data_IF_428571394478
#
_entry.id   IF_428571394478
#
_cell.length_a   1.000
_cell.length_b   1.000
_cell.length_c   1.000
_cell.angle_alpha   90.00
_cell.angle_beta   90.00
_cell.angle_gamma   90.00
#
_symmetry.space_group_name_H-M   'P 1'
#
loop_
_entity.id
_entity.type
_entity.pdbx_description
1 polymer ?
#
# COMPACT_ATOMS: atom_id res chain seq x y z
N UNK A 1 -30.63 -63.80 -31.05
CA UNK A 1 -30.89 -64.54 -29.81
C UNK A 1 -29.67 -64.83 -29.29
N UNK A 2 -28.56 -63.72 -28.79
CA UNK A 2 -28.35 -64.16 -26.82
C UNK A 2 -27.59 -65.23 -26.82
N UNK A 3 -26.57 -65.12 -26.38
CA UNK A 3 -26.34 -64.65 -24.78
C UNK A 3 -24.43 -64.42 -24.54
N UNK A 4 -24.21 -63.19 -24.14
CA UNK A 4 -23.79 -62.91 -23.04
C UNK A 4 -23.64 -64.36 -21.43
N UNK A 5 -22.31 -64.13 -20.99
CA UNK A 5 -22.39 -63.10 -19.70
C UNK A 5 -20.97 -63.58 -19.10
N UNK A 6 -19.97 -62.96 -18.79
CA UNK A 6 -19.19 -62.63 -17.17
C UNK A 6 -18.28 -64.08 -17.52
N UNK A 7 -17.35 -63.31 -16.81
CA UNK A 7 -16.71 -64.09 -15.42
C UNK A 7 -16.64 -63.13 -14.41
N UNK A 8 -17.09 -63.42 -13.33
CA UNK A 8 -17.44 -62.97 -12.16
C UNK A 8 -16.41 -63.86 -11.40
N UNK A 9 -15.89 -63.47 -10.23
CA UNK A 9 -16.13 -63.47 -8.58
C UNK A 9 -14.95 -62.45 -8.19
N UNK A 10 -15.51 -62.49 -6.61
CA UNK A 10 -14.85 -61.36 -5.81
C UNK A 10 -14.04 -61.90 -4.27
N UNK A 11 -13.51 -61.44 -3.95
CA UNK A 11 -13.53 -61.60 -2.34
C UNK A 11 -12.58 -62.56 -2.27
N UNK A 12 -11.48 -62.08 -1.17
CA UNK A 12 -10.73 -62.66 0.24
C UNK A 12 -10.30 -61.20 0.97
N UNK A 13 -10.82 -60.37 1.72
CA UNK A 13 -11.07 -60.43 3.67
C UNK A 13 -9.80 -60.29 4.37
N UNK A 14 -9.46 -58.82 4.98
CA UNK A 14 -9.29 -58.44 6.01
C UNK A 14 -7.61 -58.86 7.09
N UNK A 15 -7.14 -58.03 7.18
CA UNK A 15 -6.85 -57.50 8.90
C UNK A 15 -6.03 -56.47 9.04
N UNK A 16 -6.12 -55.49 9.85
CA UNK A 16 -5.30 -54.52 10.81
C UNK A 16 -3.75 -54.19 11.36
N UNK A 17 -3.39 -52.88 10.91
CA UNK A 17 -3.26 -52.14 12.29
C UNK A 17 -2.46 -51.96 13.21
N UNK A 18 -1.60 -50.45 13.29
CA UNK A 18 -0.95 -50.41 14.48
C UNK A 18 -0.42 -48.81 13.42
N UNK A 19 -0.48 -48.20 14.67
CA UNK A 19 -0.63 -46.74 14.53
C UNK A 19 0.90 -45.52 15.03
N UNK A 20 0.99 -44.93 14.06
CA UNK A 20 1.86 -43.64 14.89
C UNK A 20 3.59 -43.47 15.29
N UNK A 21 4.22 -42.35 14.94
CA UNK A 21 4.62 -41.17 15.58
C UNK A 21 5.28 -40.34 14.53
N UNK A 22 4.87 -39.24 14.86
CA UNK A 22 4.86 -37.64 14.11
C UNK A 22 6.43 -37.03 13.68
N UNK A 23 6.26 -36.48 12.97
CA UNK A 23 7.97 -36.45 12.58
C UNK A 23 7.62 -35.01 11.20
N UNK A 24 7.04 -34.14 11.46
CA UNK A 24 7.07 -33.01 10.57
C UNK A 24 8.37 -32.33 10.45
N UNK A 25 8.89 -31.86 9.09
CA UNK A 25 10.07 -31.39 8.64
C UNK A 25 9.86 -31.52 6.64
N UNK A 26 8.98 -31.05 5.83
CA UNK A 26 9.19 -29.64 5.51
C UNK A 26 9.86 -30.06 4.27
N UNK A 27 9.24 -28.96 3.03
CA UNK A 27 9.71 -28.56 2.01
C UNK A 27 9.67 -29.81 0.90
N UNK A 28 9.74 -29.90 -0.45
CA UNK A 28 9.73 -28.65 -1.17
C UNK A 28 8.75 -28.68 -2.39
N UNK A 29 7.59 -27.36 -2.45
CA UNK A 29 7.01 -26.59 -3.04
C UNK A 29 7.34 -27.39 -5.18
N UNK A 30 6.02 -27.81 -5.14
CA UNK A 30 5.50 -28.83 -6.32
C UNK A 30 4.53 -28.00 -6.90
N UNK A 31 4.36 -27.05 -7.73
CA UNK A 31 3.43 -26.19 -8.64
C UNK A 31 2.04 -25.91 -8.05
N UNK A 32 2.33 -24.94 -7.06
CA UNK A 32 1.18 -23.94 -7.16
C UNK A 32 1.42 -22.58 -8.49
N UNK A 33 0.50 -22.84 -9.34
CA UNK A 33 0.57 -22.09 -10.51
C UNK A 33 0.53 -21.14 -10.36
N UNK A 34 1.50 -20.05 -10.75
CA UNK A 34 1.44 -18.90 -10.33
C UNK A 34 0.32 -17.84 -11.45
N UNK A 35 -1.01 -18.27 -10.98
CA UNK A 35 -1.98 -17.71 -12.43
C UNK A 35 -1.63 -15.98 -12.37
N UNK A 36 -1.24 -15.80 -13.48
CA UNK A 36 -1.17 -14.42 -13.60
C UNK A 36 -2.07 -13.81 -13.72
N UNK A 37 -2.50 -12.95 -12.78
CA UNK A 37 -3.86 -12.19 -12.48
C UNK A 37 -3.34 -11.07 -13.98
N UNK A 38 -4.19 -10.92 -14.58
CA UNK A 38 -4.75 -9.84 -15.45
C UNK A 38 -5.78 -9.07 -15.34
N UNK A 39 -5.84 -8.73 -14.41
CA UNK A 39 -6.88 -7.62 -13.73
C UNK A 39 -6.73 -6.07 -14.71
N UNK A 40 -7.16 -5.87 -16.16
CA UNK A 40 -7.49 -4.72 -16.82
C UNK A 40 -9.05 -4.41 -16.71
N UNK A 41 -8.89 -3.84 -15.65
CA UNK A 41 -10.03 -2.93 -15.02
C UNK A 41 -9.50 -2.13 -14.03
N UNK A 42 -9.85 -0.88 -14.20
CA UNK A 42 -8.75 -0.10 -13.07
C UNK A 42 -10.09 -0.10 -12.50
N UNK A 43 -10.19 -0.46 -11.26
CA UNK A 43 -10.81 -0.37 -9.30
C UNK A 43 -9.48 0.48 -8.94
N UNK A 44 -9.96 1.58 -8.76
CA UNK A 44 -9.29 2.57 -8.17
C UNK A 44 -9.16 2.21 -6.40
N UNK A 45 -8.63 1.80 -5.88
CA UNK A 45 -8.43 0.89 -4.80
C UNK A 45 -7.82 2.10 -3.25
N UNK A 46 -8.74 1.55 -2.08
CA UNK A 46 -7.56 2.55 -1.08
C UNK A 46 -6.51 2.07 -0.91
N UNK A 47 -5.45 3.11 -0.57
CA UNK A 47 -3.82 3.28 -0.54
C UNK A 47 -3.91 2.25 0.91
N UNK A 48 -2.91 1.46 0.98
CA UNK A 48 -2.60 1.22 1.79
C UNK A 48 -1.30 1.26 1.86
N UNK A 49 -0.76 1.57 3.14
CA UNK A 49 0.99 1.67 3.79
C UNK A 49 0.97 0.83 4.75
N UNK A 50 2.30 -0.16 4.06
CA UNK A 50 3.04 -1.01 5.46
C UNK A 50 3.68 0.03 6.01
N UNK A 51 3.74 0.04 7.88
CA UNK A 51 4.50 -0.04 8.66
C UNK A 51 5.58 0.37 8.75
N UNK A 52 5.78 -1.39 8.58
CA UNK A 52 7.71 -2.02 8.08
C UNK A 52 8.17 -1.31 7.22
N UNK A 53 7.75 -0.63 6.43
CA UNK A 53 8.45 0.11 4.96
C UNK A 53 8.74 1.73 5.20
N UNK A 54 8.76 1.91 6.50
CA UNK A 54 8.35 3.45 7.06
C UNK A 54 9.64 3.66 7.70
N UNK A 55 10.62 4.47 7.78
CA UNK A 55 12.05 4.85 8.03
C UNK A 55 11.89 6.28 9.02
N UNK A 56 12.80 6.73 9.54
CA UNK A 56 13.10 8.15 9.70
C UNK A 56 13.49 9.04 8.10
N UNK A 57 13.50 8.29 7.30
CA UNK A 57 13.64 8.65 5.98
C UNK A 57 11.79 9.10 5.33
N UNK A 58 11.98 10.06 4.32
CA UNK A 58 10.84 10.01 4.13
C UNK A 58 10.30 9.11 2.94
N UNK A 59 9.43 8.41 2.95
CA UNK A 59 8.94 7.52 1.52
C UNK A 59 8.00 8.08 0.69
N UNK A 60 7.81 7.78 -0.26
CA UNK A 60 6.61 8.46 -1.27
C UNK A 60 5.92 7.41 -1.51
N UNK A 61 4.32 7.69 -1.63
CA UNK A 61 3.61 6.56 -2.15
C UNK A 61 2.98 7.40 -3.45
N UNK A 62 3.28 7.14 -4.63
CA UNK A 62 2.64 7.12 -6.23
C UNK A 62 1.01 6.55 -5.55
N UNK A 63 0.24 7.26 -6.15
CA UNK A 63 -1.51 6.86 -5.98
C UNK A 63 -1.50 7.41 -7.27
N UNK A 64 -2.68 6.51 -8.29
CA UNK A 64 -3.62 7.21 -8.93
C UNK A 64 -5.27 7.59 -8.88
N UNK A 65 -5.55 8.82 -9.22
CA UNK A 65 -7.00 9.16 -9.08
C UNK A 65 -7.37 9.41 -10.19
N UNK A 66 -8.13 8.54 -10.93
CA UNK A 66 -8.49 8.33 -12.68
C UNK A 66 -7.53 8.88 -13.33
N UNK A 67 -7.54 10.00 -13.70
CA UNK A 67 -6.03 9.90 -15.03
C UNK A 67 -5.21 11.80 -14.05
N UNK A 68 -5.08 11.73 -12.32
CA UNK A 68 -4.38 12.47 -11.97
C UNK A 68 -3.60 11.39 -11.36
N UNK A 69 -2.44 12.06 -11.71
CA UNK A 69 -1.04 11.37 -10.55
C UNK A 69 -0.92 12.02 -9.28
N UNK A 70 -1.08 11.38 -8.09
CA UNK A 70 -0.85 11.96 -6.63
C UNK A 70 0.02 11.51 -5.90
N UNK A 71 0.57 11.82 -4.88
CA UNK A 71 1.80 11.42 -4.03
C UNK A 71 1.90 11.85 -2.67
N UNK A 72 1.26 10.58 -1.70
CA UNK A 72 1.51 10.68 -0.22
C UNK A 72 3.02 10.28 0.14
N UNK A 73 3.59 11.31 1.01
CA UNK A 73 4.50 11.04 1.79
C UNK A 73 4.12 10.57 3.51
N UNK A 74 5.30 9.66 3.48
CA UNK A 74 5.04 9.04 5.34
C UNK A 74 6.48 9.09 5.56
N UNK A 75 6.89 9.28 7.03
CA UNK A 75 8.19 8.99 7.45
C UNK A 75 7.72 9.13 9.38
N UNK A 76 8.53 8.40 9.81
CA UNK A 76 8.34 7.78 11.24
C UNK A 76 9.26 9.43 12.05
N UNK A 77 8.53 10.12 12.31
CA UNK A 77 9.43 11.16 13.11
C UNK A 77 9.95 10.98 14.28
N UNK A 78 11.01 11.40 14.91
CA UNK A 78 11.78 12.07 16.53
C UNK A 78 10.73 11.03 17.77
N UNK A 79 9.01 11.33 17.45
CA UNK A 79 8.10 11.40 18.46
C UNK A 79 7.90 9.29 18.37
N UNK A 80 8.41 8.80 17.65
CA UNK A 80 8.13 7.48 16.85
C UNK A 80 7.05 7.18 15.95
N UNK A 81 6.33 8.02 16.12
CA UNK A 81 4.62 8.09 15.44
C UNK A 81 4.92 8.67 13.80
N UNK A 82 4.34 7.71 13.56
CA UNK A 82 4.13 7.73 11.69
C UNK A 82 3.79 9.28 11.21
N UNK A 83 3.89 10.05 10.47
CA UNK A 83 3.58 11.37 10.22
C UNK A 83 3.35 10.99 8.78
N UNK A 84 1.86 11.61 8.06
CA UNK A 84 1.31 11.24 6.63
C UNK A 84 1.02 12.91 6.03
N UNK A 85 1.32 13.23 5.05
CA UNK A 85 1.19 14.19 4.25
C UNK A 85 0.76 14.11 2.71
N UNK A 86 -0.11 14.28 2.19
CA UNK A 86 0.23 15.01 0.54
C UNK A 86 1.50 15.57 0.23
N UNK A 87 2.16 15.28 -0.95
CA UNK A 87 3.25 16.05 -1.30
C UNK A 87 3.06 16.66 -2.15
N UNK A 88 2.56 17.56 -1.60
CA UNK A 88 1.95 19.11 -2.32
C UNK A 88 1.57 20.07 -1.10
N UNK A 89 2.15 21.67 -1.51
CA UNK A 89 2.04 22.86 -0.88
C UNK A 89 0.93 23.22 -0.57
N UNK A 90 -0.07 23.85 0.11
CA UNK A 90 -1.63 24.02 0.44
C UNK A 90 -1.57 25.45 -0.08
N UNK A 91 -0.60 26.23 -0.56
CA UNK A 91 -0.51 27.87 -1.21
C UNK A 91 0.16 27.45 -2.60
N UNK A 92 1.26 26.51 -2.75
CA UNK A 92 2.04 26.23 -4.15
C UNK A 92 1.48 25.26 -4.99
N UNK A 93 0.29 24.75 -4.83
CA UNK A 93 0.11 23.50 -5.38
C UNK A 93 -0.32 23.53 -6.63
N UNK A 94 -0.93 25.12 -7.17
CA UNK A 94 -1.41 24.92 -8.37
C UNK A 94 -0.39 25.55 -9.06
N UNK A 95 1.02 26.11 -8.85
CA UNK A 95 2.48 26.27 -9.32
C UNK A 95 2.72 25.14 -10.85
N UNK A 96 2.51 24.07 -10.24
CA UNK A 96 3.07 22.47 -10.49
C UNK A 96 4.74 22.10 -10.02
N UNK A 97 5.37 23.08 -9.45
CA UNK A 97 6.36 23.01 -8.65
C UNK A 97 6.06 22.71 -7.03
N UNK A 98 4.79 23.22 -6.66
CA UNK A 98 4.91 23.18 -5.01
C UNK A 98 4.34 21.84 -4.34
N UNK A 99 5.13 20.96 -5.47
CA UNK A 99 5.94 19.69 -4.28
C UNK A 99 7.50 19.67 -3.66
N UNK A 100 7.54 18.44 -2.34
CA UNK A 100 8.86 18.71 -1.56
C UNK A 100 9.34 17.59 -2.40
N UNK A 101 10.93 17.66 -1.97
CA UNK A 101 11.42 16.58 -1.59
C UNK A 101 12.52 16.55 -0.29
N UNK A 102 13.01 15.87 -0.35
CA UNK A 102 13.69 15.32 1.07
C UNK A 102 15.53 15.70 0.83
N UNK A 103 15.57 16.61 1.71
CA UNK A 103 17.33 17.12 1.72
C UNK A 103 17.92 16.70 3.27
N UNK A 104 18.68 15.98 3.45
CA UNK A 104 18.92 15.27 4.57
C UNK A 104 18.00 15.36 5.56
N UNK A 105 17.61 16.18 6.79
CA UNK A 105 16.85 15.48 7.90
C UNK A 105 15.31 16.83 7.51
N UNK A 106 15.71 17.15 6.17
CA UNK A 106 14.49 18.25 6.04
C UNK A 106 13.60 17.91 4.48
N UNK A 107 12.14 18.32 4.76
CA UNK A 107 11.60 18.67 3.32
C UNK A 107 11.68 20.32 2.78
N UNK A 108 12.18 20.01 1.47
CA UNK A 108 12.09 21.28 0.73
C UNK A 108 11.24 21.60 -0.18
N UNK A 109 10.49 22.51 -0.49
CA UNK A 109 9.18 22.64 -1.22
C UNK A 109 10.19 23.39 -2.37
N UNK A 110 9.87 22.80 -3.85
CA UNK A 110 9.96 22.61 -5.05
C UNK A 110 10.02 24.37 -5.35
N UNK A 111 8.73 25.03 -5.18
CA UNK A 111 8.58 26.11 -5.65
C UNK A 111 9.01 27.31 -5.06
N UNK A 112 9.21 27.53 -4.11
CA UNK A 112 9.46 28.33 -3.26
C UNK A 112 10.90 28.38 -2.08
N UNK A 113 11.15 27.34 -1.94
CA UNK A 113 12.45 26.68 -1.23
C UNK A 113 11.96 26.67 0.50
N UNK A 114 10.95 26.94 0.61
CA UNK A 114 10.73 27.04 2.32
C UNK A 114 11.24 25.48 2.62
N UNK A 115 11.59 25.14 4.04
CA UNK A 115 12.06 23.75 4.44
C UNK A 115 11.33 23.71 5.92
N UNK A 116 10.97 22.61 6.10
CA UNK A 116 10.43 21.85 7.12
C UNK A 116 11.61 20.84 7.79
N UNK A 117 11.36 20.43 9.49
CA UNK A 117 11.71 19.12 9.68
C UNK A 117 10.82 18.39 9.56
N UNK A 118 11.33 17.23 9.48
CA UNK A 118 10.10 15.71 9.47
C UNK A 118 9.44 15.65 10.60
N UNK A 119 9.54 16.31 11.90
CA UNK A 119 8.74 16.09 12.95
C UNK A 119 7.54 17.40 12.95
N UNK A 120 7.82 18.18 11.78
CA UNK A 120 6.60 19.43 11.55
C UNK A 120 5.42 18.82 10.72
N UNK A 121 5.53 17.74 9.73
CA UNK A 121 4.98 16.74 8.91
C UNK A 121 3.71 16.73 9.76
N UNK A 122 2.18 16.59 9.23
CA UNK A 122 1.13 16.22 9.46
C UNK A 122 0.71 17.67 10.78
N UNK A 123 1.47 18.14 11.82
CA UNK A 123 1.37 18.60 12.78
C UNK A 123 0.70 20.57 12.26
N UNK A 124 1.66 20.89 11.43
CA UNK A 124 1.50 22.00 11.01
C UNK A 124 0.45 22.05 9.60
N UNK A 125 -0.68 23.09 9.88
CA UNK A 125 -1.59 23.60 9.10
C UNK A 125 -1.52 24.90 8.60
N UNK A 126 -2.11 25.40 7.04
CA UNK A 126 -2.11 26.62 7.00
C UNK A 126 -1.21 27.10 6.28
N UNK A 127 -0.72 27.65 4.87
CA UNK A 127 0.17 28.66 4.72
C UNK A 127 1.22 27.63 4.14
N UNK A 128 2.46 28.28 3.80
CA UNK A 128 3.62 27.16 2.66
C UNK A 128 3.94 26.28 3.65
N UNK A 129 3.34 25.20 3.76
CA UNK A 129 3.40 24.02 4.32
C UNK A 129 2.29 22.89 3.77
N UNK A 130 3.14 21.33 3.17
CA UNK A 130 2.75 20.27 3.11
C UNK A 130 1.07 20.09 3.76
N UNK A 131 0.30 19.30 2.55
CA UNK A 131 -0.99 19.54 3.15
C UNK A 131 -1.29 17.80 3.61
N UNK A 132 -1.55 18.09 5.21
CA UNK A 132 -1.41 16.58 6.07
C UNK A 132 -2.59 15.86 5.71
N UNK A 133 -2.27 14.63 6.21
CA UNK A 133 -3.41 13.69 5.72
C UNK A 133 -3.37 12.92 7.93
N UNK A 134 -4.03 13.72 8.62
CA UNK A 134 -4.34 13.88 9.99
C UNK A 134 -5.07 12.24 9.77
N UNK A 135 -5.26 11.96 11.34
CA UNK A 135 -6.04 10.91 12.03
C UNK A 135 -7.25 10.66 11.66
N UNK A 136 -7.81 11.38 11.35
CA UNK A 136 -9.76 11.82 10.82
C UNK A 136 -9.64 11.25 9.09
N UNK A 137 -8.62 11.01 8.83
CA UNK A 137 -8.24 11.05 6.89
C UNK A 137 -8.20 9.30 6.57
N UNK A 138 -7.83 9.08 8.22
CA UNK A 138 -6.66 7.38 7.59
C UNK A 138 -7.08 6.77 8.61
N UNK A 139 -7.34 5.03 8.84
CA UNK A 139 -7.27 4.16 9.38
C UNK A 139 -5.87 3.61 9.86
N UNK A 140 -5.55 3.07 11.25
CA UNK A 140 -3.89 2.45 11.29
C UNK A 140 -4.25 1.28 12.40
N UNK A 141 -3.55 0.05 12.12
CA UNK A 141 -3.61 -0.51 13.35
C UNK A 141 -1.79 -0.95 13.17
N UNK A 142 -1.66 -2.57 13.54
CA UNK A 142 -0.45 -2.54 14.10
C UNK A 142 0.83 -2.43 13.28
N UNK A 143 -0.30 -2.71 11.89
CA UNK A 143 0.70 -3.46 10.61
C UNK A 143 0.59 -2.13 9.30
N UNK A 144 -0.22 -1.89 9.13
CA UNK A 144 -0.75 -0.77 8.41
C UNK A 144 -1.20 0.58 8.63
N UNK A 145 -1.59 1.55 7.47
CA UNK A 145 -2.11 2.75 7.72
C UNK A 145 -2.76 3.07 6.32
N UNK A 146 -4.02 3.09 5.93
CA UNK A 146 -5.10 2.91 4.55
C UNK A 146 -5.78 4.36 5.25
N UNK A 147 -5.79 5.08 3.77
CA UNK A 147 -6.22 6.15 3.12
C UNK A 147 -7.22 5.58 2.50
N UNK A 148 -8.56 6.40 2.53
CA UNK A 148 -9.73 5.67 1.54
C UNK A 148 -9.87 6.58 -0.04
N UNK A 149 -9.95 5.74 -0.77
CA UNK A 149 -9.87 6.46 -1.91
C UNK A 149 -10.72 7.80 -2.25
N UNK A 150 -11.88 6.95 -1.51
CA UNK A 150 -13.25 8.33 -1.44
C UNK A 150 -11.85 9.70 -1.04
N UNK A 151 -11.24 9.52 0.18
CA UNK A 151 -10.19 11.13 0.58
C UNK A 151 -9.64 11.66 -0.45
N UNK A 152 -8.65 10.62 -1.03
CA UNK A 152 -7.88 10.57 -2.15
C UNK A 152 -8.81 10.69 -3.27
N UNK A 153 -9.84 10.43 -4.04
CA UNK A 153 -10.35 11.50 -5.22
C UNK A 153 -11.05 12.57 -4.82
N UNK A 154 -11.52 13.32 -3.54
CA UNK A 154 -11.69 14.41 -2.53
C UNK A 154 -10.80 15.58 -2.81
N UNK A 155 -9.54 14.78 -2.83
CA UNK A 155 -8.41 15.76 -3.05
C UNK A 155 -7.66 15.97 -4.15
N UNK A 156 -7.68 15.00 -4.91
CA UNK A 156 -6.79 15.21 -6.46
C UNK A 156 -6.99 16.74 -7.04
N UNK A 157 -7.73 17.33 -6.56
CA UNK A 157 -7.43 18.86 -7.44
C UNK A 157 -6.21 19.58 -6.65
N UNK A 158 -6.04 19.21 -5.62
CA UNK A 158 -4.44 19.22 -5.08
C UNK A 158 -3.21 19.46 -5.69
N UNK A 159 -3.54 18.11 -7.07
CA UNK A 159 -2.29 17.67 -7.82
C UNK A 159 -2.43 17.80 -9.35
N UNK A 160 -3.21 18.79 -9.87
CA UNK A 160 -3.96 19.24 -11.17
C UNK A 160 -2.64 19.77 -11.71
N UNK A 161 -1.97 20.30 -11.23
CA UNK A 161 -0.49 21.15 -12.06
C UNK A 161 0.44 20.03 -11.72
N UNK A 162 0.09 19.03 -10.48
CA UNK A 162 1.34 18.79 -10.00
C UNK A 162 2.63 18.29 -10.44
N UNK A 163 3.76 18.60 -10.84
CA UNK A 163 5.42 18.00 -11.29
C UNK A 163 5.13 18.36 -12.59
N UNK A 164 4.08 19.40 -13.46
CA UNK A 164 3.85 20.39 -14.54
C UNK A 164 5.45 21.14 -14.83
N UNK A 165 6.26 20.80 -15.69
CA UNK A 165 7.55 21.46 -16.09
C UNK A 165 6.46 23.15 -16.99
#
# INVERSE_FOLDING_TARGET
MGKSKLSVKNVHKTKKTVFVAAGIIAVVITGFIFTKFNSKGNVQEDLIILKSEISDNVKFYPYKSGKTNMEVMAVRASDGTIRTAFNTCQICYDSGRGYYKQEGDKLVCQNCGNRFSLDQLEKLKGGCNPVPITKEYKTEDDEVIVISQAFMDANKGLFGNWKKQ
#
